data_IF_652270474720
#
_entry.id   IF_652270474720
#
_cell.length_a   1.000
_cell.length_b   1.000
_cell.length_c   1.000
_cell.angle_alpha   90.00
_cell.angle_beta   90.00
_cell.angle_gamma   90.00
#
_symmetry.space_group_name_H-M   'P 1'
#
loop_
_entity.id
_entity.type
_entity.pdbx_description
1 polymer ?
#
# COMPACT_ATOMS: atom_id res chain seq x y z
N UNK A 1 -3.94 8.82 -10.89
CA UNK A 1 -4.06 9.27 -9.48
C UNK A 1 -2.67 9.14 -9.16
N UNK A 2 -2.35 10.02 -8.04
CA UNK A 2 -0.94 10.79 -8.09
C UNK A 2 -1.05 10.10 -6.72
N UNK A 3 0.24 9.52 -6.16
CA UNK A 3 0.45 8.52 -5.39
C UNK A 3 1.65 8.44 -4.97
N UNK A 4 2.24 8.14 -3.50
CA UNK A 4 3.24 8.09 -3.00
C UNK A 4 3.93 6.28 -2.29
N UNK A 5 5.06 5.73 -2.75
CA UNK A 5 5.45 4.40 -2.34
C UNK A 5 5.80 4.83 -0.64
N UNK A 6 5.22 4.11 0.21
CA UNK A 6 5.48 4.34 1.18
C UNK A 6 6.41 3.40 2.07
N UNK A 7 6.85 2.46 1.25
CA UNK A 7 7.98 1.48 1.62
C UNK A 7 8.96 1.45 0.51
N UNK A 8 10.57 0.81 0.83
CA UNK A 8 11.54 0.77 0.10
C UNK A 8 11.31 -0.88 -0.58
N UNK A 9 10.68 -0.71 -1.90
CA UNK A 9 10.20 -2.28 -2.54
C UNK A 9 11.77 -2.92 -3.60
N UNK A 10 12.57 -1.96 -4.01
CA UNK A 10 13.45 -2.49 -4.61
C UNK A 10 14.61 -0.91 -4.37
N UNK A 11 15.49 -1.03 -3.93
CA UNK A 11 16.03 0.32 -3.75
C UNK A 11 17.43 0.69 -4.84
N UNK A 12 17.53 -0.71 -5.61
CA UNK A 12 18.63 -0.59 -6.67
C UNK A 12 17.86 -0.17 -8.62
N UNK A 13 16.26 -0.13 -8.42
CA UNK A 13 15.70 0.31 -9.03
C UNK A 13 15.40 1.22 -9.31
N UNK A 14 15.37 1.79 -7.95
CA UNK A 14 14.76 3.51 -7.35
C UNK A 14 13.29 3.60 -6.77
N UNK A 15 13.04 2.52 -6.65
CA UNK A 15 11.35 2.26 -5.94
C UNK A 15 11.79 2.41 -4.25
N UNK A 16 11.77 3.56 -4.10
CA UNK A 16 11.44 3.55 -2.35
C UNK A 16 10.65 4.30 -1.91
N UNK A 17 10.75 4.32 -0.59
CA UNK A 17 9.85 5.27 0.25
C UNK A 17 10.00 6.54 -0.02
N UNK A 18 9.01 7.17 -0.24
CA UNK A 18 9.01 8.89 -0.90
C UNK A 18 8.79 9.13 -1.84
N UNK A 19 8.86 8.23 -2.86
CA UNK A 19 8.87 8.59 -4.40
C UNK A 19 7.40 8.53 -5.06
N UNK A 20 7.77 9.32 -5.68
CA UNK A 20 5.92 9.62 -6.30
C UNK A 20 5.75 8.88 -7.76
N UNK A 21 4.56 8.67 -8.04
CA UNK A 21 4.28 8.12 -9.05
C UNK A 21 2.26 8.68 -9.58
N UNK A 22 2.01 7.82 -10.92
CA UNK A 22 0.93 8.16 -10.72
C UNK A 22 0.12 6.55 -11.27
N UNK A 23 -0.66 6.21 -9.93
CA UNK A 23 -1.50 4.29 -9.71
C UNK A 23 -2.87 5.39 -11.22
N UNK A 24 -2.27 3.60 -11.96
CA UNK A 24 -3.13 3.40 -13.63
C UNK A 24 -4.28 2.51 -13.14
N UNK A 25 -3.58 1.62 -12.71
CA UNK A 25 -4.63 -0.04 -13.00
C UNK A 25 -4.30 -0.75 -11.53
N UNK A 26 -5.42 -1.26 -10.96
CA UNK A 26 -5.14 -2.23 -9.71
C UNK A 26 -5.55 -3.97 -10.70
N UNK A 27 -4.60 -4.41 -10.59
CA UNK A 27 -4.20 -5.78 -11.23
C UNK A 27 -4.70 -7.32 -10.12
N UNK A 28 -5.85 -7.63 -10.56
CA UNK A 28 -6.59 -9.19 -9.82
C UNK A 28 -5.52 -10.35 -9.88
N UNK A 29 -6.04 -11.20 -9.09
CA UNK A 29 -5.83 -12.62 -9.09
C UNK A 29 -7.00 -13.33 -9.98
N UNK A 30 -6.83 -13.58 -10.98
CA UNK A 30 -7.87 -14.59 -12.01
C UNK A 30 -9.37 -15.50 -11.28
N UNK A 31 -8.72 -15.89 -10.45
CA UNK A 31 -9.54 -16.98 -9.86
C UNK A 31 -10.69 -16.24 -8.71
N UNK A 32 -10.06 -14.66 -8.34
CA UNK A 32 -10.71 -13.95 -7.60
C UNK A 32 -11.98 -12.74 -7.87
N UNK A 33 -12.04 -13.80 -8.93
CA UNK A 33 -13.92 -12.91 -9.63
C UNK A 33 -14.89 -13.30 -9.19
N UNK A 34 -15.70 -13.64 -8.50
CA UNK A 34 -16.90 -14.25 -8.45
C UNK A 34 -18.22 -13.52 -8.59
N UNK A 35 -18.67 -13.96 -9.72
CA UNK A 35 -20.39 -13.75 -9.91
C UNK A 35 -21.21 -14.01 -9.29
N UNK A 36 -21.63 -15.27 -8.05
CA UNK A 36 -22.25 -15.82 -7.62
C UNK A 36 -22.18 -14.99 -5.84
N UNK A 37 -22.64 -14.11 -6.03
CA UNK A 37 -23.13 -13.39 -4.89
C UNK A 37 -25.16 -13.39 -4.70
N UNK A 38 -25.56 -14.00 -3.99
CA UNK A 38 -26.40 -13.72 -3.58
C UNK A 38 -26.84 -12.46 -3.14
N UNK A 39 -27.44 -11.26 -3.86
CA UNK A 39 -27.96 -10.26 -3.44
C UNK A 39 -29.04 -9.93 -3.88
N UNK A 40 -29.94 -9.73 -3.61
CA UNK A 40 -31.40 -8.59 -4.46
C UNK A 40 -31.04 -7.13 -4.71
N UNK A 41 -29.80 -6.61 -3.70
CA UNK A 41 -29.20 -4.97 -3.72
C UNK A 41 -28.67 -4.83 -5.16
N UNK A 42 -28.19 -5.88 -5.42
CA UNK A 42 -27.13 -5.15 -6.69
C UNK A 42 -27.70 -5.78 -7.76
N UNK A 43 -27.50 -5.02 -9.16
CA UNK A 43 -27.91 -5.58 -10.57
C UNK A 43 -27.05 -7.02 -10.77
N UNK A 44 -27.38 -7.87 -11.28
CA UNK A 44 -27.00 -9.24 -12.00
C UNK A 44 -25.40 -9.02 -12.39
N UNK A 45 -25.47 -8.24 -13.03
CA UNK A 45 -23.92 -8.25 -13.73
C UNK A 45 -23.02 -7.44 -12.27
N UNK A 46 -23.34 -7.29 -11.59
CA UNK A 46 -21.75 -7.20 -10.54
C UNK A 46 -21.13 -7.87 -10.21
N UNK A 47 -19.49 -7.93 -10.50
CA UNK A 47 -18.39 -8.67 -10.30
C UNK A 47 -18.12 -8.54 -9.16
N UNK A 48 -18.14 -9.48 -8.30
CA UNK A 48 -17.01 -9.10 -6.75
C UNK A 48 -15.45 -9.53 -7.03
N UNK A 49 -14.64 -8.27 -6.62
CA UNK A 49 -13.17 -8.97 -7.17
C UNK A 49 -12.80 -8.79 -5.48
N UNK A 50 -12.03 -10.20 -5.09
CA UNK A 50 -12.08 -10.64 -3.74
C UNK A 50 -10.35 -10.08 -3.23
N UNK A 51 -9.34 -10.60 -4.27
CA UNK A 51 -8.00 -10.44 -3.92
C UNK A 51 -7.13 -9.45 -5.31
N UNK A 52 -6.56 -8.15 -5.23
CA UNK A 52 -5.71 -7.41 -5.63
C UNK A 52 -3.69 -8.22 -5.40
N UNK A 53 -3.56 -8.39 -6.68
CA UNK A 53 -2.33 -9.15 -7.15
C UNK A 53 -1.37 -7.88 -7.11
N UNK A 54 -1.11 -6.62 -7.62
CA UNK A 54 -0.69 -5.61 -7.65
C UNK A 54 -1.29 -4.85 -8.55
N UNK A 55 -0.33 -3.23 -8.09
CA UNK A 55 -1.00 -1.87 -8.62
C UNK A 55 -0.47 -1.70 -10.04
N UNK A 56 -0.41 -1.45 -11.14
CA UNK A 56 0.59 -0.48 -11.91
C UNK A 56 0.56 0.62 -12.01
N UNK A 57 1.39 0.91 -11.32
CA UNK A 57 2.00 2.69 -11.24
C UNK A 57 2.98 3.23 -12.50
N UNK A 58 2.83 4.28 -12.84
CA UNK A 58 3.68 4.96 -13.58
C UNK A 58 4.74 5.58 -12.69
N UNK A 59 5.87 5.69 -13.16
CA UNK A 59 6.91 6.21 -12.56
C UNK A 59 7.75 7.16 -13.64
N UNK A 60 7.98 7.84 -13.69
CA UNK A 60 8.58 9.08 -14.52
C UNK A 60 10.74 8.54 -14.59
N UNK A 61 10.90 8.58 -13.11
CA UNK A 61 12.47 8.31 -12.71
C UNK A 61 12.49 7.34 -12.46
N UNK A 62 12.31 6.12 -12.85
CA UNK A 62 12.97 4.75 -12.62
C UNK A 62 14.20 4.75 -13.12
N UNK A 63 14.82 3.51 -12.40
CA UNK A 63 16.21 3.73 -13.17
C UNK A 63 15.91 2.34 -14.06
N UNK A 64 14.59 1.97 -13.92
CA UNK A 64 14.62 0.53 -14.89
C UNK A 64 14.33 0.62 -16.14
N UNK A 65 15.70 0.15 -16.71
CA UNK A 65 15.97 0.47 -18.15
C UNK A 65 15.49 -1.06 -19.09
N UNK A 66 15.11 -1.64 -18.15
CA UNK A 66 14.21 -2.75 -18.61
C UNK A 66 12.85 -2.74 -18.67
N UNK A 67 12.31 -2.40 -19.94
CA UNK A 67 11.20 -2.68 -20.76
C UNK A 67 11.06 -4.20 -20.33
N UNK A 68 10.19 -4.20 -19.19
CA UNK A 68 9.14 -5.32 -18.79
C UNK A 68 8.82 -6.20 -20.23
N UNK A 69 8.71 -6.41 -20.59
CA UNK A 69 8.39 -7.28 -22.50
C UNK A 69 7.59 -7.04 -22.74
N UNK A 70 6.25 -6.77 -21.54
CA UNK A 70 4.99 -6.25 -21.87
C UNK A 70 4.00 -5.07 -21.32
N UNK A 71 4.97 -4.40 -20.86
CA UNK A 71 4.47 -2.86 -20.75
C UNK A 71 4.88 -1.91 -21.14
N UNK A 72 4.34 -0.88 -21.08
CA UNK A 72 4.47 0.41 -21.50
C UNK A 72 5.91 1.32 -20.82
N UNK A 73 6.82 1.75 -21.78
CA UNK A 73 7.77 2.32 -20.94
C UNK A 73 7.48 3.18 -19.50
N UNK A 74 8.08 3.01 -18.66
CA UNK A 74 7.61 3.73 -17.27
C UNK A 74 6.14 3.06 -16.08
N UNK A 75 5.98 2.27 -16.70
CA UNK A 75 4.84 1.58 -15.58
C UNK A 75 5.25 0.12 -14.87
N UNK A 76 5.30 0.30 -13.62
CA UNK A 76 6.04 -0.90 -13.10
C UNK A 76 5.13 -1.14 -11.65
N UNK A 77 4.85 -2.63 -11.73
CA UNK A 77 3.88 -3.64 -11.12
C UNK A 77 4.54 -3.26 -9.75
N UNK A 78 3.69 -2.78 -8.88
CA UNK A 78 3.70 -2.61 -7.34
C UNK A 78 3.01 -3.62 -6.69
N UNK A 79 3.90 -4.62 -6.25
CA UNK A 79 2.99 -5.84 -5.21
C UNK A 79 2.51 -5.55 -3.72
N UNK A 80 1.32 -6.44 -3.44
CA UNK A 80 1.21 -5.96 -1.96
C UNK A 80 2.71 -6.28 -1.33
N UNK A 81 2.45 -5.44 0.03
CA UNK A 81 3.58 -5.74 0.68
C UNK A 81 3.05 -6.10 2.56
N UNK A 82 3.24 -7.29 3.18
CA UNK A 82 3.51 -7.80 4.28
C UNK A 82 3.98 -6.66 5.67
N UNK A 83 3.19 -6.08 5.88
CA UNK A 83 3.50 -5.34 7.06
C UNK A 83 3.19 -5.70 8.57
N UNK A 84 4.04 -5.99 9.72
CA UNK A 84 4.02 -6.44 10.94
C UNK A 84 3.99 -5.01 12.01
N UNK A 85 2.78 -4.35 12.52
CA UNK A 85 3.38 -3.40 13.06
C UNK A 85 2.87 -3.97 14.86
N UNK A 86 4.00 -4.01 15.54
CA UNK A 86 3.99 -3.75 16.91
C UNK A 86 3.84 -2.43 17.91
N UNK A 87 2.39 -2.19 18.82
CA UNK A 87 2.56 -1.71 19.39
C UNK A 87 2.43 -1.94 20.70
N UNK A 88 2.45 -1.06 21.63
CA UNK A 88 2.63 -1.47 23.32
C UNK A 88 1.57 -0.39 23.36
N UNK A 89 0.48 -1.68 24.04
CA UNK A 89 -0.82 -1.33 24.95
C UNK A 89 -0.83 -0.31 25.61
N UNK A 90 0.46 -0.30 26.10
CA UNK A 90 0.62 1.20 27.11
C UNK A 90 0.72 2.38 26.53
N UNK A 91 0.72 2.54 25.78
CA UNK A 91 1.00 4.13 24.30
C UNK A 91 -0.52 4.10 24.17
N UNK A 92 -1.26 3.07 23.81
CA UNK A 92 -2.86 3.52 23.41
C UNK A 92 -3.85 3.16 24.06
N UNK A 93 -3.58 2.47 25.52
CA UNK A 93 -4.57 2.65 26.58
C UNK A 93 -4.74 4.24 27.20
N UNK A 94 -5.26 4.59 27.47
CA UNK A 94 -5.60 5.86 28.40
C UNK A 94 -5.09 5.34 29.86
N UNK A 95 -4.30 6.34 30.65
CA UNK A 95 -3.89 6.07 31.83
C UNK A 95 -4.35 5.03 32.96
N UNK A 96 -5.83 5.70 33.15
CA UNK A 96 -6.75 4.49 33.94
C UNK A 96 -6.64 3.33 34.00
N UNK A 97 -6.56 2.71 32.73
CA UNK A 97 -6.06 1.17 32.08
C UNK A 97 -5.39 0.76 31.94
N UNK A 98 -4.51 1.11 32.68
CA UNK A 98 -2.59 1.01 31.92
C UNK A 98 -2.76 -0.01 33.58
N UNK A 99 -1.80 -1.30 32.63
CA UNK A 99 -2.16 -2.09 33.53
C UNK A 99 -0.81 -1.69 34.47
N UNK A 100 -0.49 -2.12 36.13
CA UNK A 100 -0.18 -2.25 37.02
C UNK A 100 1.36 -2.98 37.07
N UNK A 101 0.99 -3.63 35.96
CA UNK A 101 2.66 -4.68 35.84
C UNK A 101 3.65 -3.60 35.09
N UNK A 102 4.52 -4.19 35.51
CA UNK A 102 6.10 -3.97 34.55
C UNK A 102 6.24 -4.90 32.99
N UNK A 103 5.41 -5.80 33.13
CA UNK A 103 5.32 -6.31 31.57
C UNK A 103 4.68 -5.25 30.76
N UNK A 104 5.77 -5.36 29.80
CA UNK A 104 5.08 -4.85 28.68
C UNK A 104 3.99 -5.86 27.71
N UNK A 105 3.15 -5.82 27.50
CA UNK A 105 1.91 -5.90 26.85
C UNK A 105 1.87 -5.64 25.12
N UNK A 106 2.69 -6.58 24.05
CA UNK A 106 3.10 -5.91 23.18
C UNK A 106 1.76 -6.12 21.90
N UNK A 107 0.68 -5.68 21.06
CA UNK A 107 0.11 -6.20 20.13
C UNK A 107 0.59 -5.92 18.88
N UNK A 108 0.75 -7.03 18.17
CA UNK A 108 0.95 -7.68 16.78
C UNK A 108 -0.10 -7.83 15.94
N UNK A 109 0.00 -6.33 15.26
CA UNK A 109 -0.98 -6.38 13.81
C UNK A 109 -0.48 -6.60 12.66
N UNK A 110 -0.73 -7.82 12.25
CA UNK A 110 -0.08 -7.75 10.30
C UNK A 110 -1.10 -7.52 9.41
N UNK A 111 -0.88 -6.58 8.08
CA UNK A 111 -1.48 -5.70 7.63
C UNK A 111 -0.61 -6.67 6.23
N UNK A 112 -1.87 -6.88 5.37
CA UNK A 112 -1.50 -6.97 3.75
C UNK A 112 -1.90 -6.07 2.77
N UNK A 113 -1.47 -5.23 2.28
CA UNK A 113 -1.91 -4.12 1.43
C UNK A 113 -0.99 -3.37 0.46
N UNK A 114 -1.16 -2.84 -0.76
CA UNK A 114 -0.40 -2.26 -1.75
C UNK A 114 0.31 -0.98 -0.52
N UNK A 115 1.47 -0.82 -0.49
CA UNK A 115 2.81 0.27 -0.13
C UNK A 115 2.43 1.71 -0.99
N UNK A 116 0.96 2.37 -0.88
CA UNK A 116 0.66 3.24 -1.96
C UNK A 116 -0.59 4.21 -0.88
N UNK A 117 -0.04 5.49 -1.06
CA UNK A 117 -0.65 6.39 -0.26
C UNK A 117 -1.20 7.37 -1.40
N UNK A 118 -2.60 8.01 -1.55
CA UNK A 118 -2.59 9.13 -2.63
C UNK A 118 -2.09 10.55 -1.78
N UNK A 119 -1.39 10.78 -2.91
CA UNK A 119 -0.38 11.51 -2.29
C UNK A 119 -0.94 13.24 -3.35
N UNK A 120 -2.25 13.87 -2.97
CA UNK A 120 -2.59 15.23 -3.25
C UNK A 120 -2.22 16.22 -2.35
N UNK A 121 -2.29 15.64 -0.94
CA UNK A 121 -1.70 16.63 0.15
C UNK A 121 -1.16 15.63 1.42
N UNK A 122 0.22 15.84 1.91
CA UNK A 122 0.72 14.97 3.26
C UNK A 122 0.89 16.14 4.00
N UNK A 123 0.41 16.03 5.35
CA UNK A 123 0.56 16.68 6.40
C UNK A 123 1.98 16.87 6.91
N UNK A 124 2.34 17.50 7.59
CA UNK A 124 3.69 17.57 8.00
C UNK A 124 4.52 17.45 8.97
N UNK A 125 3.58 16.81 9.93
CA UNK A 125 4.20 15.77 10.86
C UNK A 125 4.24 14.02 10.33
N UNK A 126 3.28 13.87 9.15
CA UNK A 126 3.59 12.50 8.53
C UNK A 126 5.22 12.44 7.44
N UNK A 127 5.40 13.85 7.16
CA UNK A 127 6.66 13.96 6.17
C UNK A 127 7.35 14.08 6.79
N UNK A 128 7.57 14.47 8.12
CA UNK A 128 9.07 14.28 8.65
C UNK A 128 9.89 13.18 8.59
N UNK A 129 10.85 13.84 8.54
CA UNK A 129 12.14 12.16 8.39
C UNK A 129 12.04 11.70 6.75
N UNK A 130 11.11 12.16 5.85
CA UNK A 130 11.10 11.54 4.70
C UNK A 130 12.10 12.39 3.75
N UNK A 131 12.50 12.00 2.66
CA UNK A 131 12.95 12.80 1.52
C UNK A 131 11.55 12.94 0.25
N UNK A 132 11.75 13.89 0.00
CA UNK A 132 10.42 13.88 -1.25
C UNK A 132 11.37 14.54 -2.52
N UNK A 133 11.45 14.13 -3.85
CA UNK A 133 11.74 14.46 -4.74
C UNK A 133 10.75 15.64 -5.64
N UNK A 134 9.73 15.88 -5.13
CA UNK A 134 8.46 16.58 -5.09
C UNK A 134 7.68 17.30 -4.33
N UNK A 135 7.36 18.18 -4.06
CA UNK A 135 6.90 19.25 -3.05
C UNK A 135 5.52 19.87 -3.46
#
# INVERSE_FOLDING_TARGET
MPVILTQNVAIELGLINGMNGIFRQLVYEEDSVSTEILSETFPSNTQYIRKPSYALVEIVKSKIECNLEQLQSNLIPIPLMEQTFRIDIADVLPKYKRPKSNRKAILSVKRRALPLVPAYCITTHKIQGQTLSNV
#
